data_IF_064294189551
#
_entry.id   IF_064294189551
#
_cell.length_a   1.000
_cell.length_b   1.000
_cell.length_c   1.000
_cell.angle_alpha   90.00
_cell.angle_beta   90.00
_cell.angle_gamma   90.00
#
_symmetry.space_group_name_H-M   'P 1'
#
loop_
_entity.id
_entity.type
_entity.pdbx_description
1 polymer ?
#
# COMPACT_ATOMS: atom_id res chain seq x y z
N UNK A 1 -4.99 -15.77 -14.29
CA UNK A 1 -5.53 -15.00 -14.22
C UNK A 1 -5.39 -13.77 -14.85
N UNK A 2 -4.38 -13.11 -15.48
CA UNK A 2 -5.00 -12.09 -16.32
C UNK A 2 -5.06 -11.97 -17.41
N UNK A 3 -4.56 -13.14 -18.22
CA UNK A 3 -4.85 -13.44 -19.95
C UNK A 3 -6.92 -13.92 -19.64
N UNK A 4 -7.23 -14.81 -18.56
CA UNK A 4 -8.75 -15.24 -18.46
C UNK A 4 -9.17 -14.21 -18.28
N UNK A 5 -9.38 -13.04 -17.17
CA UNK A 5 -9.89 -11.78 -17.61
C UNK A 5 -9.95 -11.26 -18.44
N UNK A 6 -8.72 -11.22 -19.31
CA UNK A 6 -8.91 -10.39 -20.89
C UNK A 6 -9.82 -11.17 -21.94
N UNK A 7 -9.71 -12.24 -21.48
CA UNK A 7 -10.57 -13.55 -21.89
C UNK A 7 -12.34 -13.29 -21.86
N UNK A 8 -12.32 -13.33 -20.36
CA UNK A 8 -13.85 -12.60 -20.58
C UNK A 8 -14.34 -11.02 -20.89
N UNK A 9 -13.62 -10.43 -20.89
CA UNK A 9 -13.85 -8.95 -21.66
C UNK A 9 -13.64 -9.45 -22.87
N UNK A 10 -13.90 -10.53 -24.23
CA UNK A 10 -13.81 -10.20 -25.11
C UNK A 10 -12.94 -9.99 -25.91
N UNK A 11 -11.27 -10.06 -25.32
CA UNK A 11 -10.04 -10.06 -26.43
C UNK A 11 -9.80 -11.33 -26.67
N UNK A 12 -9.60 -11.42 -28.11
CA UNK A 12 -9.00 -12.50 -28.52
C UNK A 12 -7.37 -12.70 -28.31
N UNK A 13 -7.46 -13.02 -26.91
CA UNK A 13 -5.96 -13.56 -26.96
C UNK A 13 -5.68 -15.24 -27.19
N UNK A 14 -4.70 -15.33 -28.38
CA UNK A 14 -3.92 -16.51 -28.49
C UNK A 14 -3.14 -17.38 -27.67
N UNK A 15 -1.95 -18.41 -28.08
CA UNK A 15 -1.05 -18.85 -27.26
C UNK A 15 -0.08 -17.90 -27.21
N UNK A 16 0.73 -17.90 -26.33
CA UNK A 16 1.97 -17.32 -25.46
C UNK A 16 2.91 -18.16 -24.76
N UNK A 17 4.09 -17.33 -24.87
CA UNK A 17 5.23 -17.98 -24.15
C UNK A 17 5.97 -16.60 -23.25
N UNK A 18 5.95 -16.75 -22.22
CA UNK A 18 6.78 -15.31 -21.71
C UNK A 18 7.60 -16.03 -20.55
N UNK A 19 8.95 -15.40 -20.48
CA UNK A 19 9.73 -15.72 -19.37
C UNK A 19 9.39 -14.12 -18.07
N UNK A 20 9.61 -14.48 -17.21
CA UNK A 20 9.62 -13.01 -16.09
C UNK A 20 10.69 -13.06 -15.40
N UNK A 21 11.06 -11.93 -15.58
CA UNK A 21 12.94 -11.20 -14.48
C UNK A 21 12.16 -10.25 -13.18
N UNK A 22 12.48 -10.50 -11.90
CA UNK A 22 12.30 -9.64 -10.89
C UNK A 22 13.21 -9.29 -10.25
N UNK A 23 13.43 -7.87 -9.57
CA UNK A 23 14.37 -7.84 -8.47
C UNK A 23 13.42 -7.32 -7.57
N UNK A 24 11.91 -7.43 -7.48
CA UNK A 24 11.10 -7.20 -6.37
C UNK A 24 11.47 -8.70 -5.59
N UNK A 25 11.64 -8.80 -4.04
CA UNK A 25 11.72 -9.74 -3.85
C UNK A 25 9.91 -10.37 -3.11
N UNK A 26 9.97 -12.05 -3.61
CA UNK A 26 8.49 -12.04 -3.50
C UNK A 26 8.41 -12.65 -1.61
N UNK A 27 7.07 -11.96 -1.53
CA UNK A 27 6.16 -12.19 0.10
C UNK A 27 6.76 -11.17 0.85
N UNK A 28 7.78 -9.81 0.22
CA UNK A 28 7.79 -9.24 1.59
C UNK A 28 6.99 -7.50 1.47
N UNK A 29 6.19 -8.23 1.65
CA UNK A 29 4.59 -7.06 1.30
C UNK A 29 5.01 -5.87 0.34
N UNK A 30 5.51 -6.09 -0.81
CA UNK A 30 5.91 -5.20 -2.16
C UNK A 30 5.32 -5.66 -3.15
N UNK A 31 3.85 -5.66 -2.95
CA UNK A 31 3.13 -5.85 -4.37
C UNK A 31 3.51 -6.66 -5.44
N UNK A 32 4.43 -7.62 -4.93
CA UNK A 32 5.07 -8.40 -6.02
C UNK A 32 3.89 -9.14 -7.30
N UNK A 33 3.05 -9.46 -6.55
CA UNK A 33 1.68 -9.99 -7.08
C UNK A 33 1.38 -8.88 -8.04
N UNK A 34 1.00 -7.59 -7.72
CA UNK A 34 0.28 -6.83 -8.71
C UNK A 34 1.10 -6.12 -9.63
N UNK A 35 2.70 -6.50 -9.46
CA UNK A 35 3.42 -6.27 -10.44
C UNK A 35 3.70 -6.96 -11.58
N UNK A 36 3.39 -8.38 -11.13
CA UNK A 36 3.85 -9.78 -12.40
C UNK A 36 2.30 -9.33 -12.93
N UNK A 37 1.03 -8.91 -12.04
CA UNK A 37 -0.32 -9.10 -13.27
C UNK A 37 -0.25 -7.94 -14.07
N UNK A 38 0.72 -7.01 -13.72
CA UNK A 38 0.23 -5.39 -14.71
C UNK A 38 1.31 -6.00 -15.54
N UNK A 39 2.47 -6.21 -15.56
CA UNK A 39 2.98 -6.60 -16.54
C UNK A 39 3.23 -7.69 -17.38
N UNK A 40 1.81 -8.57 -17.31
CA UNK A 40 1.51 -9.45 -18.12
C UNK A 40 0.56 -9.20 -18.78
N UNK A 41 -0.45 -8.09 -18.36
CA UNK A 41 -1.81 -7.38 -18.80
C UNK A 41 -0.92 -6.81 -19.89
N UNK A 42 0.27 -5.32 -19.90
CA UNK A 42 1.20 -4.80 -20.79
C UNK A 42 1.50 -5.58 -21.67
N UNK A 43 1.86 -6.68 -21.30
CA UNK A 43 2.91 -7.53 -22.53
C UNK A 43 1.47 -8.23 -23.38
N UNK A 44 0.72 -8.59 -22.57
CA UNK A 44 -0.79 -8.97 -23.50
C UNK A 44 -1.19 -8.31 -24.58
N UNK A 45 -1.37 -6.51 -23.80
CA UNK A 45 -1.79 -5.54 -24.93
C UNK A 45 -1.51 -5.24 -25.85
N UNK A 46 0.51 -5.67 -26.05
CA UNK A 46 0.88 -5.61 -27.20
C UNK A 46 1.09 -6.66 -27.83
N UNK A 47 1.34 -7.63 -27.75
CA UNK A 47 1.20 -9.11 -28.16
C UNK A 47 -0.20 -9.13 -28.83
N UNK A 48 -1.91 -8.73 -28.16
CA UNK A 48 -2.48 -8.68 -29.23
C UNK A 48 -3.79 -7.48 -29.16
N UNK A 49 -4.65 -7.18 -29.94
CA UNK A 49 -4.93 -5.67 -30.32
C UNK A 49 -6.14 -5.89 -29.42
N UNK A 50 -6.15 -5.05 -28.28
CA UNK A 50 -7.00 -4.50 -27.43
C UNK A 50 -6.40 -3.26 -26.62
N UNK A 51 -7.29 -2.41 -26.36
CA UNK A 51 -8.03 -1.15 -26.10
C UNK A 51 -8.13 -1.00 -24.46
N UNK A 52 -7.40 -1.42 -23.42
CA UNK A 52 -8.08 -0.85 -22.41
C UNK A 52 -6.89 0.75 -21.91
N UNK A 53 -7.89 1.54 -20.80
CA UNK A 53 -7.17 2.92 -20.01
C UNK A 53 -6.62 1.95 -19.08
N UNK A 54 -5.46 2.70 -18.40
CA UNK A 54 -4.93 2.40 -17.42
C UNK A 54 -5.59 1.95 -16.22
N UNK A 55 -7.00 2.67 -15.97
CA UNK A 55 -7.63 2.43 -15.13
C UNK A 55 -8.28 1.05 -15.11
N UNK A 56 -8.30 0.84 -16.10
CA UNK A 56 -9.27 -0.58 -16.99
C UNK A 56 -8.18 -2.05 -16.74
N UNK A 57 -7.00 -1.16 -17.13
CA UNK A 57 -5.82 -2.53 -16.65
C UNK A 57 -5.86 -2.68 -15.50
N UNK A 58 -5.60 -1.80 -14.19
CA UNK A 58 -5.60 -2.00 -13.18
C UNK A 58 -6.51 -2.77 -12.88
N UNK A 59 -7.76 -2.52 -13.07
CA UNK A 59 -9.05 -3.27 -12.12
C UNK A 59 -9.05 -4.85 -12.98
N UNK A 60 -8.58 -4.81 -14.10
CA UNK A 60 -8.45 -6.07 -14.80
C UNK A 60 -7.61 -7.28 -13.69
N UNK A 61 -6.58 -6.14 -13.69
CA UNK A 61 -5.41 -7.27 -12.72
C UNK A 61 -5.74 -7.55 -11.45
N UNK A 62 -6.81 -6.57 -10.46
CA UNK A 62 -7.45 -6.84 -9.53
C UNK A 62 -8.69 -7.93 -9.65
N UNK A 63 -9.15 -7.81 -10.36
CA UNK A 63 -9.99 -8.34 -10.95
C UNK A 63 -9.75 -10.01 -11.06
N UNK A 64 -8.10 -10.31 -11.52
CA UNK A 64 -7.59 -11.29 -11.58
C UNK A 64 -7.36 -12.11 -10.40
N UNK A 65 -6.71 -10.96 -9.42
CA UNK A 65 -6.25 -11.56 -7.79
C UNK A 65 -7.20 -11.99 -7.33
N UNK A 66 -8.58 -11.36 -7.25
CA UNK A 66 -10.08 -11.58 -6.95
C UNK A 66 -10.68 -12.91 -7.16
N UNK A 67 -10.76 -12.51 -8.08
CA UNK A 67 -11.65 -13.92 -8.76
C UNK A 67 -10.98 -15.27 -9.32
N UNK A 68 -9.42 -15.43 -9.59
CA UNK A 68 -8.75 -16.17 -9.74
C UNK A 68 -8.03 -16.71 -9.02
N UNK A 69 -7.34 -16.27 -8.17
CA UNK A 69 -5.96 -16.38 -7.19
C UNK A 69 -6.96 -16.21 -5.92
N UNK A 70 -8.43 -15.45 -5.68
CA UNK A 70 -9.21 -15.66 -4.53
C UNK A 70 -9.09 -14.68 -3.15
N UNK A 71 -8.01 -14.24 -3.99
CA UNK A 71 -7.52 -12.77 -2.82
C UNK A 71 -8.90 -12.15 -2.73
N UNK A 72 -8.99 -11.20 -1.46
CA UNK A 72 -10.12 -10.13 -1.68
C UNK A 72 -8.97 -8.67 -1.46
N UNK A 73 -7.94 -8.14 -2.46
CA UNK A 73 -7.30 -7.16 -2.37
C UNK A 73 -8.32 -6.07 -2.42
N UNK A 74 -7.85 -4.88 -2.37
CA UNK A 74 -7.90 -3.27 -3.31
C UNK A 74 -7.66 -3.43 -4.43
N UNK A 75 -7.76 -1.87 -5.19
CA UNK A 75 -7.10 -1.37 -6.25
C UNK A 75 -5.83 -1.01 -5.98
N UNK A 76 -5.37 -0.67 -4.86
CA UNK A 76 -4.33 0.10 -4.40
C UNK A 76 -3.06 -0.32 -4.96
N UNK A 77 -2.41 -1.12 -5.16
CA UNK A 77 -1.46 -2.11 -5.04
C UNK A 77 -0.90 -2.14 -7.12
N UNK A 78 -2.17 -2.95 -7.79
CA UNK A 78 -2.44 -2.85 -9.20
C UNK A 78 -1.99 -1.21 -9.96
N UNK A 79 -3.13 0.25 -9.01
CA UNK A 79 -3.06 1.16 -10.03
C UNK A 79 -2.03 2.02 -9.28
N UNK A 80 -1.17 1.46 -8.43
CA UNK A 80 0.34 2.22 -8.11
C UNK A 80 0.97 1.59 -9.30
N UNK A 81 1.62 0.32 -9.52
CA UNK A 81 2.02 -0.23 -10.34
C UNK A 81 2.22 0.33 -11.66
N UNK A 82 0.66 0.87 -12.59
CA UNK A 82 0.35 1.20 -13.68
C UNK A 82 0.58 3.15 -13.83
N UNK A 83 0.14 3.57 -12.29
CA UNK A 83 -0.15 4.93 -12.40
C UNK A 83 1.24 5.58 -12.18
N UNK A 84 2.55 4.96 -11.54
CA UNK A 84 3.53 5.15 -10.37
C UNK A 84 3.94 6.65 -11.62
N UNK A 85 4.68 7.79 -10.92
CA UNK A 85 5.08 8.67 -11.96
C UNK A 85 6.94 8.99 -10.77
N UNK A 86 7.77 9.01 -11.43
CA UNK A 86 9.06 9.19 -11.28
C UNK A 86 9.06 10.56 -10.13
N UNK A 87 9.57 10.42 -8.89
CA UNK A 87 9.52 11.53 -8.06
C UNK A 87 7.67 12.15 -7.54
N UNK A 88 7.27 11.07 -7.88
CA UNK A 88 5.82 11.72 -7.31
C UNK A 88 5.16 10.50 -6.39
N UNK A 89 4.37 10.98 -5.59
CA UNK A 89 3.81 10.04 -4.64
C UNK A 89 1.83 9.83 -5.43
N UNK A 90 1.21 8.64 -5.30
CA UNK A 90 -0.08 8.64 -6.30
C UNK A 90 -0.90 8.99 -5.03
N UNK A 91 -1.73 9.62 -5.25
CA UNK A 91 -2.96 9.89 -4.65
C UNK A 91 -4.37 8.89 -5.51
N UNK A 92 -4.46 7.75 -4.69
CA UNK A 92 -5.65 7.18 -5.51
C UNK A 92 -7.32 7.68 -4.74
N UNK A 93 -8.23 8.34 -5.57
CA UNK A 93 -9.65 7.75 -4.75
C UNK A 93 -10.20 6.49 -5.27
N UNK A 94 -10.26 5.21 -4.55
CA UNK A 94 -11.27 4.53 -4.75
C UNK A 94 -12.77 4.21 -4.78
N UNK A 95 -12.87 5.43 -4.70
CA UNK A 95 -14.56 5.44 -5.03
C UNK A 95 -14.71 5.81 -6.42
N UNK A 96 -14.55 7.11 -6.59
CA UNK A 96 -13.91 8.18 -8.03
C UNK A 96 -13.39 7.42 -8.98
N UNK A 97 -12.38 6.00 -8.49
CA UNK A 97 -11.78 5.64 -9.87
C UNK A 97 -10.98 6.27 -10.41
N UNK A 98 -10.14 7.57 -9.32
CA UNK A 98 -9.33 9.22 -10.03
C UNK A 98 -7.80 9.12 -9.32
N UNK A 99 -7.19 9.02 -10.02
CA UNK A 99 -5.44 9.49 -9.26
C UNK A 99 -5.11 10.85 -9.21
N UNK A 100 -4.48 11.18 -8.68
CA UNK A 100 -3.34 12.80 -8.62
C UNK A 100 -2.33 12.66 -7.98
N UNK A 101 -1.16 13.27 -8.87
CA UNK A 101 0.31 12.87 -8.63
C UNK A 101 0.27 13.85 -7.97
N UNK A 102 1.07 13.73 -6.54
CA UNK A 102 1.75 14.54 -5.62
C UNK A 102 3.30 14.65 -5.82
N UNK A 103 3.80 16.00 -6.00
CA UNK A 103 4.90 15.65 -6.00
C UNK A 103 5.60 15.24 -4.57
N UNK A 104 7.07 14.39 -4.81
CA UNK A 104 7.67 14.43 -3.65
C UNK A 104 8.83 15.11 -3.48
N UNK A 105 9.52 15.41 -2.24
CA UNK A 105 10.70 16.28 -2.06
C UNK A 105 11.84 15.90 -2.53
N UNK A 106 12.38 16.02 -3.19
CA UNK A 106 14.06 15.19 -3.30
C UNK A 106 14.88 15.24 -2.39
N UNK A 107 14.87 16.08 -1.26
CA UNK A 107 15.65 15.97 0.42
C UNK A 107 15.18 14.58 0.92
N UNK A 108 13.83 14.34 0.75
CA UNK A 108 13.37 13.21 1.41
C UNK A 108 13.72 11.94 0.66
N UNK A 109 14.01 10.77 1.66
CA UNK A 109 14.25 9.05 0.75
C UNK A 109 13.10 8.33 1.50
N UNK A 110 12.56 7.20 0.81
CA UNK A 110 11.83 6.44 1.32
C UNK A 110 12.93 5.46 1.59
N UNK A 111 12.96 4.65 3.15
CA UNK A 111 13.56 3.29 3.36
C UNK A 111 12.67 2.18 3.69
N UNK A 112 12.35 0.95 2.62
CA UNK A 112 11.48 -0.13 3.19
C UNK A 112 12.84 -0.98 4.23
N UNK A 113 11.80 -2.05 5.30
CA UNK A 113 12.51 -2.93 5.68
C UNK A 113 11.92 -3.81 6.49
N UNK A 114 12.11 -5.11 5.54
CA UNK A 114 11.07 -5.98 5.81
C UNK A 114 11.61 -6.57 6.79
N UNK A 115 10.59 -7.06 8.08
CA UNK A 115 11.39 -8.20 8.95
C UNK A 115 11.91 -9.47 9.06
N UNK A 116 11.48 -9.84 7.97
CA UNK A 116 11.75 -11.25 7.30
C UNK A 116 10.54 -11.82 8.20
N UNK A 117 9.82 -11.70 8.81
CA UNK A 117 8.80 -12.82 9.22
C UNK A 117 7.61 -12.73 8.50
N UNK A 118 7.71 -14.26 7.93
CA UNK A 118 6.27 -14.88 7.47
C UNK A 118 5.37 -15.27 8.61
N UNK A 119 4.45 -14.15 8.46
CA UNK A 119 3.10 -15.22 9.44
C UNK A 119 2.51 -15.58 8.37
N UNK A 120 1.71 -17.01 8.40
CA UNK A 120 1.52 -17.42 7.29
C UNK A 120 -0.05 -17.07 7.25
N UNK A 121 -0.20 -16.02 6.42
CA UNK A 121 -1.06 -15.47 5.94
C UNK A 121 -2.55 -16.72 5.29
N UNK A 122 -3.41 -17.00 6.23
CA UNK A 122 -3.86 -17.42 5.55
C UNK A 122 -5.46 -17.08 4.93
N UNK A 123 -5.20 -15.76 4.85
CA UNK A 123 -5.95 -15.03 4.44
C UNK A 123 -7.30 -14.87 4.95
N UNK A 124 -7.24 -14.83 6.04
CA UNK A 124 -8.11 -14.98 6.72
C UNK A 124 -8.71 -13.78 7.97
N UNK A 125 -7.09 -13.02 8.47
CA UNK A 125 -6.91 -11.66 9.21
C UNK A 125 -7.26 -10.48 8.08
N UNK A 126 -7.40 -10.68 6.65
CA UNK A 126 -7.86 -9.44 6.20
C UNK A 126 -8.75 -9.24 6.12
N UNK A 127 -9.37 -10.58 5.27
CA UNK A 127 -10.82 -10.70 4.98
C UNK A 127 -12.22 -9.99 6.26
N UNK A 128 -11.77 -10.51 7.54
CA UNK A 128 -12.14 -10.54 9.16
C UNK A 128 -12.14 -8.81 8.88
N UNK A 129 -11.09 -8.24 8.57
CA UNK A 129 -11.18 -6.57 9.11
C UNK A 129 -11.73 -5.93 8.12
N UNK A 130 -11.59 -6.35 7.01
CA UNK A 130 -13.15 -6.10 5.70
C UNK A 130 -14.44 -5.95 6.42
N UNK A 131 -14.83 -7.25 6.38
CA UNK A 131 -15.85 -7.32 7.47
C UNK A 131 -16.37 -6.76 8.54
N UNK A 132 -15.15 -6.44 9.08
CA UNK A 132 -15.52 -5.50 10.37
C UNK A 132 -15.59 -4.14 9.99
N UNK A 133 -15.18 -3.80 8.94
CA UNK A 133 -15.35 -1.93 8.27
C UNK A 133 -16.20 -2.37 7.88
N UNK A 134 -17.02 -3.40 7.06
CA UNK A 134 -17.93 -2.95 6.50
C UNK A 134 -19.62 -3.22 7.88
N UNK A 135 -19.33 -4.28 8.63
CA UNK A 135 -20.53 -3.65 9.82
C UNK A 135 -20.19 -2.37 10.48
N UNK A 136 -18.92 -2.01 10.49
CA UNK A 136 -18.83 -0.63 11.12
C UNK A 136 -19.53 0.08 10.49
N UNK A 137 -19.74 0.20 9.22
CA UNK A 137 -20.37 1.25 8.59
C UNK A 137 -21.93 1.22 8.42
N UNK A 138 -22.14 -0.45 8.53
CA UNK A 138 -23.43 -0.58 8.59
C UNK A 138 -24.05 -0.01 9.59
N UNK A 139 -23.40 -0.08 11.07
CA UNK A 139 -23.74 0.13 12.02
C UNK A 139 -24.06 1.93 12.20
N UNK A 140 -23.00 2.63 11.56
CA UNK A 140 -22.81 4.26 11.27
C UNK A 140 -24.30 4.40 10.81
N UNK A 141 -25.12 3.23 9.68
CA UNK A 141 -26.16 3.97 8.86
C UNK A 141 -25.54 4.71 7.78
N UNK A 142 -24.12 4.58 7.12
CA UNK A 142 -23.67 4.60 6.37
C UNK A 142 -23.29 3.83 5.27
N UNK A 143 -22.86 4.17 3.59
CA UNK A 143 -22.63 3.33 2.86
C UNK A 143 -21.09 2.78 2.59
N UNK A 144 -20.32 4.08 3.09
CA UNK A 144 -18.56 3.77 3.84
C UNK A 144 -18.32 4.33 4.93
N UNK A 145 -17.41 3.90 5.04
CA UNK A 145 -16.59 4.62 6.70
C UNK A 145 -15.84 5.85 6.10
N UNK A 146 -15.96 6.28 5.15
CA UNK A 146 -15.48 7.58 4.44
C UNK A 146 -16.15 8.48 4.25
N UNK A 147 -17.89 7.95 4.45
CA UNK A 147 -18.95 9.12 4.24
C UNK A 147 -19.23 9.76 5.91
N UNK A 148 -18.28 9.23 7.01
CA UNK A 148 -18.42 9.98 8.39
C UNK A 148 -17.28 11.00 8.78
N UNK A 149 -17.60 11.36 9.49
CA UNK A 149 -16.19 12.19 10.36
C UNK A 149 -15.50 11.17 11.73
N UNK A 150 -14.95 11.63 12.62
CA UNK A 150 -14.05 11.46 13.79
C UNK A 150 -15.10 11.76 14.55
N UNK A 151 -15.51 12.58 14.86
CA UNK A 151 -16.62 13.26 15.20
C UNK A 151 -17.95 12.79 15.45
N UNK A 152 -18.68 12.57 14.65
CA UNK A 152 -19.49 11.76 14.20
C UNK A 152 -19.39 10.15 14.81
N UNK A 153 -18.63 9.75 14.50
CA UNK A 153 -18.14 8.29 14.84
C UNK A 153 -17.49 7.96 16.44
N UNK A 154 -17.24 8.82 17.26
CA UNK A 154 -17.31 9.38 18.97
C UNK A 154 -18.33 9.28 19.05
N UNK A 155 -19.25 10.36 18.94
CA UNK A 155 -21.16 10.48 19.19
C UNK A 155 -22.01 9.16 18.77
N UNK A 156 -21.23 8.22 18.30
CA UNK A 156 -21.73 6.95 17.64
C UNK A 156 -21.85 6.21 18.61
N UNK A 157 -22.96 5.36 19.05
CA UNK A 157 -23.29 3.73 19.96
C UNK A 157 -23.30 2.64 19.44
N UNK A 158 -21.54 2.38 19.30
CA UNK A 158 -21.19 1.34 18.21
C UNK A 158 -20.51 -0.04 19.72
N UNK A 159 -20.68 -1.03 19.35
CA UNK A 159 -19.98 -2.05 19.57
C UNK A 159 -18.41 -1.65 19.34
N UNK A 160 -17.96 -1.98 20.88
CA UNK A 160 -16.29 -1.56 20.82
C UNK A 160 -15.46 -1.96 19.70
N UNK A 161 -15.28 -3.24 19.50
CA UNK A 161 -14.63 -3.56 18.25
C UNK A 161 -14.87 -2.99 17.05
N UNK A 162 -16.24 -2.46 16.68
CA UNK A 162 -17.06 -1.92 15.29
C UNK A 162 -16.11 -0.01 15.75
N UNK A 163 -16.27 -0.22 16.81
CA UNK A 163 -15.57 1.42 17.03
C UNK A 163 -14.29 1.66 16.36
N UNK A 164 -13.54 0.64 17.45
CA UNK A 164 -12.10 0.88 16.62
C UNK A 164 -11.74 0.62 15.21
N UNK A 165 -12.52 0.05 14.59
CA UNK A 165 -11.99 -0.52 13.22
C UNK A 165 -12.31 0.91 12.64
N UNK A 166 -13.50 1.18 12.61
CA UNK A 166 -13.94 2.71 11.82
C UNK A 166 -13.12 3.97 12.74
N UNK A 167 -13.03 3.70 13.71
CA UNK A 167 -11.16 4.96 14.32
C UNK A 167 -10.27 5.49 13.14
N UNK A 168 -9.90 3.48 12.90
CA UNK A 168 -8.57 3.29 12.10
C UNK A 168 -9.18 3.74 10.88
N UNK A 169 -10.21 3.14 9.76
CA UNK A 169 -10.21 3.67 8.86
C UNK A 169 -10.80 5.07 8.33
N UNK A 170 -11.56 5.90 9.53
CA UNK A 170 -12.02 7.39 9.26
C UNK A 170 -10.47 7.90 9.82
N UNK A 171 -9.80 7.74 10.61
CA UNK A 171 -8.50 8.53 10.73
C UNK A 171 -7.67 8.68 9.50
N UNK A 172 -7.67 7.13 9.11
CA UNK A 172 -6.92 6.93 8.14
C UNK A 172 -7.16 7.80 6.68
N UNK A 173 -8.26 7.92 6.67
CA UNK A 173 -8.83 8.99 5.76
C UNK A 173 -8.63 10.75 5.70
N UNK A 174 -8.76 10.75 7.23
CA UNK A 174 -8.08 12.17 7.13
C UNK A 174 -6.97 12.42 7.18
N UNK A 175 -5.95 11.09 7.83
CA UNK A 175 -4.53 11.60 7.65
C UNK A 175 -3.80 11.48 6.36
N UNK A 176 -4.55 10.99 5.71
CA UNK A 176 -4.46 11.08 3.98
C UNK A 176 -4.28 12.90 3.27
N UNK A 177 -5.34 12.95 3.80
CA UNK A 177 -5.95 14.61 3.37
C UNK A 177 -4.38 15.48 3.82
N UNK A 178 -4.42 15.18 5.19
CA UNK A 178 -3.57 16.08 5.70
C UNK A 178 -2.15 15.90 5.44
N UNK A 179 -2.00 14.44 4.55
CA UNK A 179 -0.20 14.20 4.39
C UNK A 179 -0.43 14.69 2.74
N UNK A 180 -1.26 14.31 2.23
CA UNK A 180 -1.05 15.74 0.91
C UNK A 180 -0.66 17.08 1.10
N UNK A 181 -1.51 17.92 1.81
CA UNK A 181 -1.10 19.24 2.49
C UNK A 181 0.12 19.51 3.01
N UNK A 182 0.66 18.40 3.79
CA UNK A 182 1.86 18.54 4.56
C UNK A 182 2.81 18.72 3.04
N UNK A 183 3.05 17.62 2.14
CA UNK A 183 4.07 17.27 1.04
C UNK A 183 3.68 18.73 0.13
N UNK A 184 2.65 19.09 -0.01
CA UNK A 184 2.12 20.65 -0.87
C UNK A 184 3.30 21.51 0.04
N UNK A 185 3.34 21.76 0.92
CA UNK A 185 3.51 22.61 1.44
C UNK A 185 5.29 22.18 2.04
N UNK A 186 5.74 21.31 2.06
CA UNK A 186 7.32 20.77 1.79
C UNK A 186 7.39 20.51 3.56
N UNK A 187 6.74 19.96 4.52
CA UNK A 187 6.73 19.90 5.85
C UNK A 187 6.81 18.44 5.81
N UNK A 188 8.31 18.01 5.69
CA UNK A 188 8.34 16.52 5.92
C UNK A 188 8.31 15.93 7.16
N UNK A 189 8.41 16.84 8.18
CA UNK A 189 8.39 16.43 9.91
C UNK A 189 6.67 16.07 9.71
N UNK A 190 6.05 16.57 9.40
CA UNK A 190 3.92 16.49 9.50
C UNK A 190 3.96 15.29 8.88
N UNK A 191 4.39 15.15 7.61
CA UNK A 191 4.34 13.83 7.11
C UNK A 191 4.84 12.61 7.91
N UNK A 192 6.16 12.92 8.40
CA UNK A 192 6.45 11.57 9.45
C UNK A 192 5.37 11.70 10.69
N UNK A 193 5.29 12.72 11.71
CA UNK A 193 4.34 12.66 12.52
C UNK A 193 3.06 11.60 11.98
N UNK A 194 2.40 11.90 10.89
CA UNK A 194 1.08 11.45 10.12
C UNK A 194 1.61 9.77 10.19
N UNK A 195 2.61 9.43 9.45
CA UNK A 195 2.97 8.26 9.25
C UNK A 195 3.26 7.41 10.75
N UNK A 196 3.58 7.80 11.55
CA UNK A 196 3.90 7.59 12.77
C UNK A 196 2.43 6.98 13.54
N UNK A 197 1.92 8.42 13.26
CA UNK A 197 0.42 8.49 13.96
C UNK A 197 -0.50 7.27 13.20
N UNK A 198 -0.53 6.97 12.06
CA UNK A 198 -0.90 5.82 11.23
C UNK A 198 -0.42 4.52 11.53
N UNK A 199 0.49 3.94 12.08
CA UNK A 199 1.39 3.15 12.58
C UNK A 199 0.64 2.88 14.01
N UNK A 200 0.60 3.74 14.76
CA UNK A 200 -0.01 3.64 15.92
C UNK A 200 -1.49 3.16 16.24
N UNK A 201 -2.40 3.62 14.74
CA UNK A 201 -3.33 3.28 14.50
C UNK A 201 -3.67 2.24 14.40
N UNK A 202 -2.56 1.33 13.68
CA UNK A 202 -2.37 0.24 12.97
C UNK A 202 -2.49 -1.19 14.35
N UNK A 203 -1.73 -0.32 15.22
CA UNK A 203 -1.45 -1.17 16.25
C UNK A 203 -2.82 -1.24 17.32
N UNK A 204 -3.40 -0.30 17.81
CA UNK A 204 -4.68 -0.38 18.72
C UNK A 204 -5.90 -0.56 18.20
N UNK A 205 -6.31 0.02 17.04
CA UNK A 205 -7.37 0.22 16.13
C UNK A 205 -7.90 -0.84 15.32
N UNK A 206 -6.51 -1.09 14.38
CA UNK A 206 -6.88 -2.29 13.37
C UNK A 206 -6.64 -3.32 13.75
N UNK A 207 -5.58 -3.19 14.59
CA UNK A 207 -4.88 -4.84 14.98
C UNK A 207 -4.28 -5.75 13.75
N UNK A 208 -3.08 -4.94 12.97
CA UNK A 208 -3.12 -5.44 12.24
C UNK A 208 -1.28 -5.53 11.68
N UNK A 209 -0.82 -5.05 13.08
CA UNK A 209 0.55 -4.96 13.38
C UNK A 209 1.11 -6.05 13.89
N UNK A 210 2.00 -6.53 14.40
CA UNK A 210 2.93 -7.37 14.95
C UNK A 210 4.37 -7.06 15.33
N UNK A 211 4.59 -7.54 16.57
CA UNK A 211 5.82 -7.17 17.76
C UNK A 211 6.99 -6.88 16.61
N UNK A 212 6.97 -7.57 15.95
CA UNK A 212 8.40 -7.25 15.03
C UNK A 212 7.89 -5.87 14.11
N UNK A 213 6.94 -5.94 13.69
CA UNK A 213 7.13 -4.38 13.15
C UNK A 213 6.75 -3.03 13.87
N UNK A 214 6.04 -3.27 14.70
CA UNK A 214 6.41 -2.42 15.87
C UNK A 214 7.75 -1.59 16.49
N UNK A 215 8.47 -3.30 16.70
CA UNK A 215 9.85 -2.75 17.20
C UNK A 215 11.10 -2.31 15.59
N UNK A 216 10.63 -2.41 14.91
CA UNK A 216 10.92 -2.14 13.29
C UNK A 216 10.65 -0.37 13.46
N UNK A 217 9.29 0.01 13.71
CA UNK A 217 9.10 1.65 13.74
C UNK A 217 9.47 1.93 14.53
N UNK A 218 9.61 1.71 15.71
CA UNK A 218 9.97 2.14 17.08
C UNK A 218 11.93 2.84 16.67
N UNK A 219 12.53 1.50 16.37
CA UNK A 219 14.23 2.01 16.10
C UNK A 219 14.48 2.59 14.96
N UNK A 220 13.33 2.75 14.18
CA UNK A 220 13.75 3.46 13.00
C UNK A 220 13.13 4.84 13.35
N UNK A 221 11.83 5.74 13.97
CA UNK A 221 11.72 6.42 14.79
C UNK A 221 13.06 6.99 15.38
N UNK A 222 13.77 6.31 16.39
CA UNK A 222 14.37 6.92 17.26
C UNK A 222 16.05 7.43 16.60
N UNK A 223 15.73 7.25 15.55
CA UNK A 223 17.16 7.38 14.27
C UNK A 223 17.17 9.00 14.02
N UNK A 224 18.36 9.50 14.34
CA UNK A 224 18.19 11.36 13.31
C UNK A 224 18.09 10.76 12.18
N UNK A 225 17.79 12.16 11.38
CA UNK A 225 17.22 11.93 10.22
C UNK A 225 15.78 10.96 9.83
N UNK A 226 15.78 10.29 10.46
CA UNK A 226 14.17 9.58 9.86
C UNK A 226 12.93 10.93 10.85
N UNK A 227 12.35 10.65 9.80
CA UNK A 227 10.96 11.70 10.20
C UNK A 227 9.62 11.06 10.69
N UNK A 228 9.58 9.56 10.42
CA UNK A 228 8.36 8.78 10.62
C UNK A 228 8.42 7.20 10.13
N UNK A 229 7.91 6.51 10.35
CA UNK A 229 7.70 5.11 10.08
C UNK A 229 6.28 4.49 10.27
N UNK A 230 5.84 3.71 9.23
CA UNK A 230 4.38 2.69 9.59
C UNK A 230 4.89 1.90 8.75
N UNK A 231 3.64 0.64 9.14
CA UNK A 231 4.05 -0.53 8.72
C UNK A 231 3.32 -0.03 6.97
N UNK A 232 3.50 -0.81 6.03
CA UNK A 232 3.45 -0.97 4.50
C UNK A 232 2.72 -2.44 4.12
N UNK A 233 1.51 -2.24 3.39
CA UNK A 233 0.84 -3.56 3.27
C UNK A 233 0.01 -3.64 3.96
N UNK A 234 -0.74 -5.09 3.98
CA UNK A 234 -2.03 -5.60 4.47
C UNK A 234 -1.48 -5.31 6.25
N UNK A 235 -0.40 -5.45 6.45
CA UNK A 235 0.28 -5.70 8.01
C UNK A 235 0.41 -7.26 8.05
N UNK A 236 0.02 -8.00 9.51
CA UNK A 236 0.28 -9.21 9.99
C UNK A 236 1.69 -9.72 9.45
N UNK A 237 2.53 -9.15 9.16
CA UNK A 237 3.69 -9.11 9.00
C UNK A 237 4.22 -8.33 7.86
N UNK A 238 5.72 -8.67 6.78
CA UNK A 238 6.09 -7.73 6.25
C UNK A 238 6.97 -7.08 6.34
N UNK A 239 6.55 -5.91 6.01
CA UNK A 239 7.78 -4.79 6.06
C UNK A 239 7.34 -3.21 6.54
N UNK A 240 8.20 -2.56 7.02
CA UNK A 240 7.48 -1.14 7.06
C UNK A 240 8.00 -0.32 6.55
N UNK A 241 7.33 1.24 6.36
CA UNK A 241 7.98 2.24 5.35
C UNK A 241 8.57 3.17 6.17
N UNK A 242 9.91 3.69 6.40
CA UNK A 242 10.11 5.01 7.14
C UNK A 242 10.50 6.23 6.00
N UNK A 243 10.16 7.55 6.33
CA UNK A 243 10.66 8.88 5.61
C UNK A 243 11.85 9.03 6.31
N UNK A 244 13.14 9.24 5.47
CA UNK A 244 14.05 9.51 5.69
C UNK A 244 14.40 10.82 5.41
N UNK A 245 15.62 11.64 5.71
CA UNK A 245 16.30 12.55 5.46
C UNK A 245 17.15 11.89 4.14
N UNK A 246 17.55 12.11 2.99
CA UNK A 246 17.83 11.30 1.63
C UNK A 246 19.51 11.02 2.18
N UNK A 247 20.50 11.88 3.01
CA UNK A 247 21.63 12.07 3.53
C UNK A 247 21.70 11.11 4.74
N UNK A 248 20.73 10.52 5.31
CA UNK A 248 20.58 9.59 6.39
C UNK A 248 20.25 8.68 6.33
N UNK A 249 19.63 8.23 4.72
CA UNK A 249 19.22 6.69 4.54
C UNK A 249 20.30 6.00 5.11
N UNK A 250 21.23 5.52 4.53
CA UNK A 250 22.32 4.90 5.31
C UNK A 250 22.67 4.34 6.36
N UNK A 251 22.45 5.11 7.58
CA UNK A 251 22.76 5.53 8.44
C UNK A 251 21.29 4.72 9.22
N UNK A 252 20.62 5.20 9.09
CA UNK A 252 19.23 4.46 9.69
C UNK A 252 19.44 3.40 9.35
N UNK A 253 19.28 2.83 7.96
CA UNK A 253 19.34 1.32 7.73
C UNK A 253 20.02 0.50 8.51
N UNK A 254 21.66 0.74 8.22
CA UNK A 254 22.18 -0.17 9.29
C UNK A 254 22.29 -0.15 10.63
N UNK A 255 21.57 1.07 11.40
CA UNK A 255 21.42 0.80 12.69
C UNK A 255 20.26 0.34 13.37
N UNK A 256 18.99 0.48 12.16
CA UNK A 256 17.62 -0.07 12.68
C UNK A 256 17.99 -1.90 12.31
N UNK A 257 18.89 -2.01 11.19
CA UNK A 257 19.08 -3.39 11.17
C UNK A 257 20.17 -4.37 11.98
N UNK A 258 20.69 -3.37 12.10
CA UNK A 258 21.58 -4.50 13.70
C UNK A 258 21.38 -5.05 14.98
N UNK A 259 19.90 -3.43 15.78
CA UNK A 259 19.54 -3.65 16.63
C UNK A 259 18.23 -4.26 16.37
N UNK A 260 17.52 -4.51 15.01
CA UNK A 260 16.52 -5.55 15.12
C UNK A 260 17.29 -7.02 14.92
N UNK A 261 18.49 -7.27 14.39
CA UNK A 261 18.95 -8.17 14.10
C UNK A 261 19.31 -9.44 15.46
N UNK A 262 19.94 -8.31 16.25
CA UNK A 262 20.60 -8.83 17.37
C UNK A 262 19.06 -8.93 18.54
N UNK A 263 18.35 -7.78 18.47
CA UNK A 263 17.04 -8.39 19.07
C UNK A 263 16.09 -9.43 19.13
N UNK A 264 15.59 -9.73 17.72
CA UNK A 264 14.95 -10.88 17.49
C UNK A 264 15.73 -12.35 17.16
N UNK A 265 16.68 -12.15 16.42
CA UNK A 265 17.23 -13.11 15.78
C UNK A 265 16.65 -13.31 14.26
N UNK A 266 16.13 -12.95 13.74
CA UNK A 266 15.31 -12.66 12.82
C UNK A 266 16.85 -11.38 11.96
N UNK A 267 16.81 -11.84 10.41
CA UNK A 267 17.59 -10.90 9.02
C UNK A 267 16.69 -9.67 8.40
N UNK A 268 16.92 -8.57 9.12
CA UNK A 268 15.54 -7.50 8.31
C UNK A 268 16.53 -7.38 7.20
N UNK A 269 15.74 -7.25 6.11
CA UNK A 269 16.49 -7.17 4.75
C UNK A 269 16.01 -5.10 4.46
N UNK A 270 16.82 -4.78 4.00
CA UNK A 270 16.82 -3.24 3.84
C UNK A 270 16.67 -3.07 2.34
N UNK A 271 15.73 -1.77 1.47
CA UNK A 271 15.63 -1.33 0.42
C UNK A 271 15.26 -0.34 0.29
N UNK A 272 16.30 0.75 -0.21
CA UNK A 272 16.05 2.10 -0.67
C UNK A 272 15.57 2.11 -1.92
N UNK A 273 14.73 3.22 -1.58
CA UNK A 273 13.41 3.57 -2.39
C UNK A 273 13.42 4.73 -3.00
N UNK A 274 12.97 5.18 -4.38
CA UNK A 274 12.18 6.07 -4.42
C UNK A 274 11.08 6.37 -5.72
N UNK A 275 10.31 7.04 -5.58
CA UNK A 275 9.27 6.78 -6.48
C UNK A 275 9.58 6.78 -7.85
N UNK A 276 8.53 5.88 -8.12
CA UNK A 276 9.59 5.35 -9.95
C UNK A 276 8.48 5.23 -11.02
N UNK A 277 8.70 5.27 -11.96
CA UNK A 277 7.52 5.33 -12.78
C UNK A 277 6.57 3.86 -12.80
N UNK A 278 5.37 4.05 -13.61
CA UNK A 278 4.19 3.29 -13.88
C UNK A 278 4.41 1.88 -15.27
N UNK A 279 3.97 1.56 -14.85
CA UNK A 279 4.29 0.28 -16.41
C UNK A 279 3.50 1.11 -17.84
N UNK A 280 2.87 1.43 -17.47
CA UNK A 280 2.24 2.29 -18.32
C UNK A 280 2.37 4.23 -18.38
N UNK A 281 3.04 4.73 -19.60
CA UNK A 281 3.02 6.39 -19.14
C UNK A 281 1.59 6.71 -19.60
N UNK A 282 1.60 7.97 -19.28
CA UNK A 282 0.34 9.15 -18.77
C UNK A 282 -0.44 9.48 -19.99
N UNK A 283 -0.03 9.66 -21.42
CA UNK A 283 -0.66 9.37 -22.46
C UNK A 283 -1.11 7.85 -22.87
N UNK A 284 -0.96 7.34 -22.57
CA UNK A 284 -1.65 5.58 -22.80
C UNK A 284 -3.09 5.81 -23.25
N UNK A 285 -3.93 6.87 -22.27
CA UNK A 285 -5.59 6.87 -22.68
C UNK A 285 -5.63 7.56 -23.44
N UNK A 286 -4.68 8.16 -24.57
CA UNK A 286 -4.99 9.00 -25.46
C UNK A 286 -4.87 8.33 -26.94
N UNK A 287 -4.18 7.08 -26.93
CA UNK A 287 -4.08 6.34 -27.88
C UNK A 287 -5.12 5.23 -28.46
#
# INVERSE_FOLDING_TARGET
GVAEMLARSGAEAGGFAVQYESTLPSGAGLSSSAALEVATAVFLSRLYPFALSRMEIAKLCRRAENEFVGVNCGLLDQAMSVFGRKDHLVYLDCRAESVKEIPFPAHLGLLIINSSVKHALTGGEYNERREQCFAAAAAMGVEALRDTTSAALEAADLPALAKRRARHVVGENERVFEAIEALRAGHGEKLGQLMTASHRSSMENFENSTPELDLLVELATQQKGCLGARLTGGGFGGAIVALVEQDAVEDVLKNVKSVYDTKTGYSAAGYRCRAGVGALPPDHDQA
#
